data_IF_099743285925
#
_entry.id   IF_099743285925
#
_cell.length_a   1.000
_cell.length_b   1.000
_cell.length_c   1.000
_cell.angle_alpha   90.00
_cell.angle_beta   90.00
_cell.angle_gamma   90.00
#
_symmetry.space_group_name_H-M   'P 1'
#
loop_
_entity.id
_entity.type
_entity.pdbx_description
1 polymer ?
#
# COMPACT_ATOMS: atom_id res chain seq x y z
N UNK A 1 -19.05 -1.61 -9.57
CA UNK A 1 -18.84 -0.38 -8.13
C UNK A 1 -17.61 0.02 -8.79
N UNK A 2 -16.99 1.17 -9.25
CA UNK A 2 -16.44 2.00 -9.63
C UNK A 2 -15.29 2.53 -8.11
N UNK A 3 -14.03 1.94 -8.00
CA UNK A 3 -13.08 2.59 -6.78
C UNK A 3 -13.14 3.87 -7.46
N UNK A 4 -13.31 4.90 -6.21
CA UNK A 4 -12.86 6.16 -6.51
C UNK A 4 -11.59 6.52 -6.17
N UNK A 5 -10.44 6.89 -7.37
CA UNK A 5 -9.45 6.62 -6.31
C UNK A 5 -8.97 7.97 -5.96
N UNK A 6 -10.13 8.99 -5.79
CA UNK A 6 -9.70 10.31 -4.76
C UNK A 6 -9.82 9.58 -3.57
N UNK A 7 -11.12 8.78 -3.04
CA UNK A 7 -11.62 8.46 -1.74
C UNK A 7 -10.38 7.36 -1.47
N UNK A 8 -9.56 6.77 -1.65
CA UNK A 8 -8.20 5.85 -1.64
C UNK A 8 -7.10 7.06 -1.02
N UNK A 9 -6.96 7.66 -2.18
CA UNK A 9 -6.17 8.79 -1.63
C UNK A 9 -6.43 9.93 -0.49
N UNK A 10 -7.14 9.84 -0.23
CA UNK A 10 -7.52 10.93 0.76
C UNK A 10 -7.94 10.09 2.19
N UNK A 11 -7.64 8.82 2.14
CA UNK A 11 -7.79 8.03 3.10
C UNK A 11 -6.42 7.07 3.30
N UNK A 12 -5.77 7.50 2.53
CA UNK A 12 -4.47 6.76 2.76
C UNK A 12 -3.43 7.64 3.70
N UNK A 13 -2.82 6.75 4.89
CA UNK A 13 -2.20 7.78 6.01
C UNK A 13 -0.63 7.76 4.90
N UNK A 14 -0.46 7.00 3.88
CA UNK A 14 1.19 7.43 3.28
C UNK A 14 0.48 7.23 2.06
N UNK A 15 1.10 8.04 1.02
CA UNK A 15 1.51 8.11 -0.34
C UNK A 15 2.69 8.39 -0.91
N UNK A 16 3.38 7.06 -1.46
CA UNK A 16 4.45 7.00 -2.07
C UNK A 16 4.85 6.92 -3.31
N UNK A 17 5.34 7.30 -4.30
CA UNK A 17 5.21 7.33 -5.85
C UNK A 17 4.24 6.44 -6.70
N UNK A 18 2.86 7.16 -6.13
CA UNK A 18 1.55 6.38 -6.69
C UNK A 18 1.34 5.11 -5.54
N UNK A 19 1.46 4.48 -4.63
CA UNK A 19 0.81 3.43 -4.07
C UNK A 19 0.51 4.41 -2.70
N UNK A 20 -0.92 4.09 -2.22
CA UNK A 20 -1.19 4.43 -1.36
C UNK A 20 -0.90 3.21 -0.62
N UNK A 21 -0.82 3.58 0.36
CA UNK A 21 -0.65 2.81 2.22
C UNK A 21 -1.75 3.63 3.17
N UNK A 22 -2.26 2.15 3.51
CA UNK A 22 -3.52 2.17 4.73
C UNK A 22 -3.19 1.03 5.53
N UNK A 23 -3.14 1.97 6.65
CA UNK A 23 -3.66 0.78 7.94
C UNK A 23 -4.57 0.49 8.41
N UNK A 24 -5.08 -0.71 8.73
CA UNK A 24 -6.27 -1.34 9.40
C UNK A 24 -5.99 -2.76 10.06
N UNK A 25 -5.70 -1.91 11.51
CA UNK A 25 -5.64 -2.36 12.73
C UNK A 25 -3.83 -2.91 12.67
N UNK A 26 -4.00 -3.98 12.30
CA UNK A 26 -2.13 -4.83 12.11
C UNK A 26 -1.96 -4.70 10.79
N UNK A 27 -2.65 -4.51 10.12
CA UNK A 27 -2.28 -4.85 8.34
C UNK A 27 -2.14 -3.51 7.78
N UNK A 28 -1.61 -3.33 6.67
CA UNK A 28 -1.22 -2.45 5.70
C UNK A 28 -1.59 -2.71 4.80
N UNK A 29 -2.95 -2.16 3.79
CA UNK A 29 -3.12 -2.25 2.42
C UNK A 29 -2.46 -1.04 1.96
N UNK A 30 -1.98 -2.30 0.63
CA UNK A 30 -1.24 -1.22 -0.60
C UNK A 30 -1.80 -0.99 -1.80
N UNK A 31 -2.58 0.19 -2.43
CA UNK A 31 -2.84 -0.18 -3.78
C UNK A 31 -2.41 1.46 -4.93
N UNK A 32 -1.91 0.82 -5.75
CA UNK A 32 -1.20 1.27 -6.56
C UNK A 32 -2.52 2.22 -7.56
N UNK A 33 -2.25 3.35 -6.75
CA UNK A 33 -3.31 4.32 -7.57
C UNK A 33 -3.17 4.37 -9.30
N UNK A 34 -2.03 4.35 -9.98
CA UNK A 34 -1.97 4.77 -10.87
C UNK A 34 -2.64 3.53 -11.81
N UNK A 35 -2.56 1.67 -11.05
CA UNK A 35 -3.02 0.74 -11.54
C UNK A 35 -3.64 0.06 -10.11
N UNK A 36 -5.47 0.22 -10.27
CA UNK A 36 -5.63 -0.10 -8.77
C UNK A 36 -6.16 -1.15 -9.03
N UNK A 37 -5.76 -2.33 -9.93
CA UNK A 37 -5.77 -3.29 -9.78
C UNK A 37 -4.67 -4.39 -9.35
N UNK A 38 -3.97 -3.62 -8.92
CA UNK A 38 -2.16 -3.85 -8.16
C UNK A 38 -2.52 -3.86 -6.81
N UNK A 39 -2.53 -4.55 -5.94
CA UNK A 39 -2.63 -4.62 -4.74
C UNK A 39 -1.96 -5.63 -3.70
N UNK A 40 -1.47 -5.01 -2.77
CA UNK A 40 -0.73 -5.76 -1.76
C UNK A 40 -1.03 -5.46 -0.08
N UNK A 41 -0.84 -7.07 0.74
CA UNK A 41 -1.10 -6.53 2.29
C UNK A 41 0.54 -7.03 3.05
N UNK A 42 0.70 -5.67 3.70
CA UNK A 42 1.78 -6.36 4.53
C UNK A 42 0.89 -6.43 6.58
N UNK A 43 1.84 -7.87 6.36
CA UNK A 43 1.86 -7.69 8.21
C UNK A 43 2.96 -8.46 8.78
N UNK A 44 3.05 -7.69 9.50
CA UNK A 44 4.76 -7.86 10.76
C UNK A 44 5.74 -8.03 9.72
N UNK A 45 5.93 -6.38 8.73
CA UNK A 45 6.69 -6.05 7.98
C UNK A 45 6.82 -7.34 6.72
N UNK A 46 5.91 -8.05 6.32
CA UNK A 46 5.78 -9.14 5.45
C UNK A 46 4.67 -8.64 4.16
N UNK A 47 4.85 -8.91 3.24
CA UNK A 47 3.56 -8.95 1.97
C UNK A 47 3.40 -10.34 2.37
N UNK A 48 1.80 -10.38 2.72
CA UNK A 48 1.02 -11.89 3.16
C UNK A 48 0.40 -11.98 1.72
N UNK A 49 -0.51 -11.60 1.43
CA UNK A 49 -1.24 -11.26 0.08
C UNK A 49 -0.63 -10.20 -0.84
N UNK A 50 -0.60 -10.52 -2.22
CA UNK A 50 -0.72 -9.71 -3.35
C UNK A 50 -0.75 -10.05 -4.57
N UNK A 51 -1.14 -9.28 -5.72
CA UNK A 51 -1.41 -9.68 -7.16
C UNK A 51 -0.32 -8.73 -8.06
N UNK A 52 1.04 -8.39 -7.48
CA UNK A 52 1.77 -7.85 -8.01
C UNK A 52 3.03 -8.86 -8.23
N UNK A 53 3.90 -8.72 -9.45
CA UNK A 53 4.92 -9.38 -9.27
C UNK A 53 6.14 -8.96 -8.59
N UNK A 54 7.15 -9.98 -8.31
CA UNK A 54 7.74 -9.56 -7.62
C UNK A 54 8.72 -8.71 -7.10
N UNK A 55 9.06 -7.87 -8.89
CA UNK A 55 9.84 -6.89 -8.30
C UNK A 55 8.60 -5.67 -7.74
N UNK A 56 8.20 -5.78 -8.34
CA UNK A 56 6.96 -4.59 -7.66
C UNK A 56 6.58 -4.65 -6.45
N UNK A 57 6.32 -5.95 -6.07
CA UNK A 57 6.42 -6.94 -4.62
C UNK A 57 7.81 -5.66 -3.85
N UNK A 58 9.20 -6.27 -4.69
CA UNK A 58 10.00 -5.86 -3.16
C UNK A 58 10.30 -4.09 -3.22
N UNK A 59 9.72 -3.64 -4.29
CA UNK A 59 9.67 -2.04 -4.49
C UNK A 59 8.95 -1.44 -3.37
N UNK A 60 7.01 -2.07 -3.06
CA UNK A 60 6.25 -1.79 -2.35
C UNK A 60 6.50 -1.54 -0.92
N UNK A 61 7.25 -3.06 -0.90
CA UNK A 61 7.51 -3.27 0.28
C UNK A 61 9.08 -2.44 0.88
N UNK A 62 10.00 -2.41 0.27
CA UNK A 62 11.06 -1.08 0.72
C UNK A 62 10.47 0.08 0.43
N UNK A 63 9.64 0.47 0.25
CA UNK A 63 9.01 1.86 0.50
C UNK A 63 8.38 2.04 1.66
N UNK A 64 7.72 0.65 2.25
CA UNK A 64 6.95 0.91 3.37
C UNK A 64 8.20 0.85 4.33
N UNK A 65 8.83 -0.39 4.86
CA UNK A 65 10.00 -0.44 5.57
C UNK A 65 10.82 0.88 5.78
N UNK A 66 11.37 1.49 4.58
CA UNK A 66 11.87 2.85 4.45
C UNK A 66 11.09 3.88 5.18
N UNK A 67 9.72 4.00 5.18
CA UNK A 67 9.13 5.17 5.71
C UNK A 67 7.53 5.15 6.53
N UNK A 68 7.87 3.82 6.80
CA UNK A 68 6.35 3.62 7.93
C UNK A 68 6.46 4.22 9.20
N UNK A 69 7.45 5.35 9.76
CA UNK A 69 7.80 6.17 10.74
C UNK A 69 6.86 7.42 10.33
N UNK A 70 6.34 7.63 8.91
CA UNK A 70 5.53 8.21 8.88
C UNK A 70 3.81 7.91 8.47
N UNK A 71 3.92 6.88 8.68
CA UNK A 71 2.33 6.39 8.99
C UNK A 71 1.85 6.74 10.00
N UNK A 72 0.79 7.05 10.37
CA UNK A 72 -0.15 7.81 11.42
C UNK A 72 -0.43 6.49 12.60
N UNK A 73 -0.57 6.75 13.68
CA UNK A 73 -0.79 6.19 14.94
C UNK A 73 -2.29 5.75 14.90
#
# INVERSE_FOLDING_TARGET
MQLDIKDVADAADMIINGYAYTQEGKYIRILNLNRPNHAAVIYDDKIVETNMDDIENQIVLDYYLNNKQFMED
#
